data_IF_361396681029
#
_entry.id   IF_361396681029
#
_cell.length_a   1.000
_cell.length_b   1.000
_cell.length_c   1.000
_cell.angle_alpha   90.00
_cell.angle_beta   90.00
_cell.angle_gamma   90.00
#
_symmetry.space_group_name_H-M   'P 1'
#
loop_
_entity.id
_entity.type
_entity.pdbx_description
1 polymer ?
#
# COMPACT_ATOMS: atom_id res chain seq x y z
N UNK A 1 -0.24 -15.17 4.60
CA UNK A 1 -1.38 -15.89 4.22
C UNK A 1 -2.67 -15.44 3.75
N UNK A 2 -2.90 -16.59 2.67
CA UNK A 2 -3.48 -16.11 1.89
C UNK A 2 -5.33 -15.94 2.51
N UNK A 3 -6.48 -15.18 1.67
CA UNK A 3 -7.46 -14.89 2.24
C UNK A 3 -8.83 -16.76 2.80
N UNK A 4 -8.58 -18.04 2.26
CA UNK A 4 -8.58 -19.02 2.42
C UNK A 4 -7.96 -19.36 3.44
N UNK A 5 -6.64 -19.55 4.01
CA UNK A 5 -6.10 -19.65 5.45
C UNK A 5 -6.48 -18.65 6.29
N UNK A 6 -6.56 -17.72 5.80
CA UNK A 6 -7.39 -16.52 7.15
C UNK A 6 -8.75 -17.56 7.66
N UNK A 7 -9.95 -17.33 6.40
CA UNK A 7 -11.13 -18.02 7.11
C UNK A 7 -10.57 -19.44 7.50
N UNK A 8 -9.99 -19.98 7.27
CA UNK A 8 -9.29 -21.68 8.38
C UNK A 8 -9.54 -21.22 9.04
N UNK A 9 -8.16 -20.37 9.72
CA UNK A 9 -8.13 -19.64 10.64
C UNK A 9 -8.90 -18.88 11.66
N UNK A 10 -9.90 -18.42 11.09
CA UNK A 10 -11.28 -17.99 11.94
C UNK A 10 -12.01 -18.63 12.96
N UNK A 11 -12.20 -20.03 11.91
CA UNK A 11 -13.22 -20.96 12.14
C UNK A 11 -12.72 -22.06 13.48
N UNK A 12 -11.44 -21.82 13.22
CA UNK A 12 -10.35 -22.96 14.32
C UNK A 12 -10.16 -21.78 15.62
N UNK A 13 -10.71 -20.52 15.34
CA UNK A 13 -10.79 -19.40 17.16
C UNK A 13 -12.00 -19.47 17.35
N UNK A 14 -13.01 -19.58 16.33
CA UNK A 14 -14.14 -19.39 16.78
C UNK A 14 -14.27 -20.51 17.59
N UNK A 15 -13.49 -22.03 17.17
CA UNK A 15 -14.29 -23.41 17.58
C UNK A 15 -13.61 -23.62 19.28
N UNK A 16 -13.48 -21.92 20.09
CA UNK A 16 -12.27 -22.17 21.19
C UNK A 16 -13.57 -21.72 21.87
N UNK A 17 -14.36 -20.72 21.14
CA UNK A 17 -15.96 -20.54 22.45
C UNK A 17 -16.54 -22.06 22.14
N UNK A 18 -17.61 -22.39 23.12
CA UNK A 18 -18.46 -23.21 23.06
C UNK A 18 -19.91 -22.80 22.37
N UNK A 19 -20.25 -23.39 21.37
CA UNK A 19 -21.45 -23.27 21.02
C UNK A 19 -22.37 -22.47 21.80
N UNK A 20 -22.69 -22.68 22.90
CA UNK A 20 -23.54 -22.60 23.83
C UNK A 20 -23.48 -21.97 25.22
N UNK A 21 -23.81 -20.59 24.69
CA UNK A 21 -23.43 -19.44 25.58
C UNK A 21 -23.77 -19.20 27.14
N UNK A 22 -24.14 -20.63 27.84
CA UNK A 22 -24.56 -21.08 29.12
C UNK A 22 -23.15 -22.04 29.27
N UNK A 23 -22.46 -22.43 28.57
CA UNK A 23 -21.10 -22.84 29.00
C UNK A 23 -19.85 -21.99 28.84
N UNK A 24 -20.12 -20.56 28.77
CA UNK A 24 -18.87 -19.93 28.77
C UNK A 24 -18.44 -19.53 29.77
N UNK A 25 -17.34 -19.98 30.48
CA UNK A 25 -16.74 -19.93 32.11
C UNK A 25 -15.50 -18.31 31.28
N UNK A 26 -15.41 -17.44 32.62
CA UNK A 26 -14.65 -16.54 32.49
C UNK A 26 -13.02 -17.21 31.52
N UNK A 27 -12.26 -18.18 31.37
CA UNK A 27 -11.67 -18.63 31.45
C UNK A 27 -11.49 -18.31 30.14
N UNK A 28 -12.65 -19.13 29.54
CA UNK A 28 -12.55 -19.57 28.45
C UNK A 28 -12.63 -17.94 27.32
N UNK A 29 -13.28 -17.33 27.77
CA UNK A 29 -13.80 -16.19 26.92
C UNK A 29 -12.73 -15.44 27.56
N UNK A 30 -11.78 -15.42 28.65
CA UNK A 30 -10.38 -14.80 28.73
C UNK A 30 -9.29 -15.50 27.47
N UNK A 31 -9.30 -16.18 27.28
CA UNK A 31 -8.49 -16.79 26.28
C UNK A 31 -8.79 -17.16 25.03
N UNK A 32 -9.80 -16.61 24.71
CA UNK A 32 -10.56 -16.95 23.24
C UNK A 32 -10.61 -14.80 22.81
N UNK A 33 -10.70 -14.28 23.63
CA UNK A 33 -10.47 -12.66 23.23
C UNK A 33 -8.91 -12.35 23.39
N UNK A 34 -8.22 -12.98 24.04
CA UNK A 34 -6.67 -12.72 23.70
C UNK A 34 -6.24 -13.70 22.72
N UNK A 35 -6.63 -14.93 22.71
CA UNK A 35 -6.46 -15.19 20.88
C UNK A 35 -6.93 -14.84 20.03
N UNK A 36 -8.12 -14.16 19.92
CA UNK A 36 -8.51 -13.35 18.70
C UNK A 36 -7.72 -11.69 18.49
N UNK A 37 -7.43 -11.31 19.58
CA UNK A 37 -7.22 -9.98 19.33
C UNK A 37 -5.51 -10.32 19.07
N UNK A 38 -4.57 -11.23 19.33
CA UNK A 38 -3.06 -11.09 19.21
C UNK A 38 -3.51 -12.25 17.52
N UNK A 39 -4.47 -12.72 17.37
CA UNK A 39 -4.41 -13.45 15.94
C UNK A 39 -4.83 -11.60 15.00
N UNK A 40 -5.83 -10.85 15.52
CA UNK A 40 -5.94 -9.91 14.10
C UNK A 40 -4.93 -9.24 14.36
N UNK A 41 -4.14 -8.95 15.25
CA UNK A 41 -2.68 -8.19 15.52
C UNK A 41 -1.94 -8.38 14.43
N UNK A 42 -1.75 -9.62 14.28
CA UNK A 42 -0.27 -10.42 13.55
C UNK A 42 -0.56 -10.86 12.37
N UNK A 43 -1.99 -11.12 11.94
CA UNK A 43 -2.63 -11.57 10.45
C UNK A 43 -3.58 -10.98 9.59
N UNK A 44 -4.28 -9.71 10.45
CA UNK A 44 -5.06 -8.41 9.51
C UNK A 44 -4.18 -7.39 9.86
N UNK A 45 -3.71 -6.58 10.96
CA UNK A 45 -2.92 -5.82 10.99
C UNK A 45 -3.70 -4.76 12.03
N UNK A 46 -2.58 -3.79 12.40
CA UNK A 46 -2.66 -3.05 13.89
C UNK A 46 -3.78 -1.61 13.40
N UNK A 47 -3.78 -1.22 12.10
CA UNK A 47 -3.94 -0.51 12.00
C UNK A 47 -5.62 -0.31 11.14
N UNK A 48 -6.01 -2.03 11.30
CA UNK A 48 -7.37 -2.08 10.68
C UNK A 48 -8.18 -1.62 11.88
N UNK A 49 -9.76 -1.34 11.45
CA UNK A 49 -11.15 -1.45 12.00
C UNK A 49 -11.57 -2.24 12.98
N UNK A 50 -10.51 -3.85 12.53
CA UNK A 50 -11.07 -4.93 13.34
C UNK A 50 -10.57 -5.40 15.01
N UNK A 51 -8.79 -4.21 14.43
CA UNK A 51 -7.89 -4.40 15.82
C UNK A 51 -8.54 -3.35 16.82
N UNK A 52 -9.14 -2.15 16.01
CA UNK A 52 -9.04 -1.37 16.96
C UNK A 52 -10.40 -1.46 17.98
N UNK A 53 -11.33 -1.90 17.18
CA UNK A 53 -12.62 -2.81 18.02
C UNK A 53 -12.20 -3.35 18.89
N UNK A 54 -11.57 -4.92 19.11
CA UNK A 54 -11.01 -5.11 20.28
C UNK A 54 -10.26 -4.65 20.85
N UNK A 55 -8.54 -3.72 20.79
CA UNK A 55 -8.27 -2.68 21.11
C UNK A 55 -9.05 -2.08 22.58
N UNK A 56 -10.18 -1.67 22.30
CA UNK A 56 -11.15 -0.34 22.41
C UNK A 56 -11.93 -1.22 23.55
N UNK A 57 -12.10 -2.80 23.16
CA UNK A 57 -12.77 -3.45 24.00
C UNK A 57 -11.76 -4.13 25.28
N UNK A 58 -10.32 -3.82 24.97
CA UNK A 58 -9.27 -3.95 25.94
C UNK A 58 -9.42 -3.24 27.34
N UNK A 59 -9.35 -1.96 26.19
CA UNK A 59 -8.79 -0.66 27.92
C UNK A 59 -10.13 -0.08 28.41
N UNK A 60 -11.50 -0.34 27.81
CA UNK A 60 -12.46 -0.46 28.52
C UNK A 60 -12.52 -0.80 30.06
N UNK A 61 -11.66 0.13 31.23
CA UNK A 61 -11.81 -0.98 32.65
C UNK A 61 -13.55 -0.77 32.96
N UNK A 62 -15.14 -0.50 32.18
CA UNK A 62 -16.01 -0.78 32.26
C UNK A 62 -16.88 -1.55 31.97
N UNK A 63 -15.89 -2.80 30.72
CA UNK A 63 -16.24 -4.12 30.37
C UNK A 63 -16.03 -5.42 31.35
N UNK A 64 -16.67 -5.20 32.43
CA UNK A 64 -17.01 -5.71 33.49
C UNK A 64 -17.10 -7.17 33.42
N UNK A 65 -17.31 -8.30 32.07
CA UNK A 65 -17.53 -9.40 32.14
C UNK A 65 -15.93 -10.04 30.53
N UNK A 66 -15.81 -11.00 31.07
CA UNK A 66 -14.75 -11.69 30.26
C UNK A 66 -15.82 -11.82 28.86
N UNK A 67 -17.30 -12.84 29.39
CA UNK A 67 -17.70 -12.65 28.72
C UNK A 67 -18.38 -11.73 27.59
N UNK A 68 -18.20 -10.53 28.15
CA UNK A 68 -18.90 -8.94 27.03
C UNK A 68 -17.28 -8.97 26.00
N UNK A 69 -16.23 -8.81 26.35
CA UNK A 69 -15.27 -9.39 25.38
C UNK A 69 -15.08 -10.36 24.58
N UNK A 70 -15.08 -11.63 24.85
CA UNK A 70 -15.52 -12.48 24.19
C UNK A 70 -16.58 -12.55 23.06
N UNK A 71 -17.75 -12.17 23.77
CA UNK A 71 -19.01 -11.41 22.86
C UNK A 71 -18.55 -10.47 21.68
N UNK A 72 -17.62 -9.60 22.02
CA UNK A 72 -16.84 -8.59 21.20
C UNK A 72 -16.29 -8.83 19.95
N UNK A 73 -15.15 -9.76 20.79
CA UNK A 73 -14.66 -10.41 19.76
C UNK A 73 -14.87 -11.47 18.79
N UNK A 74 -16.05 -12.75 19.06
CA UNK A 74 -16.75 -13.45 18.12
C UNK A 74 -17.81 -12.65 17.21
N UNK A 75 -18.24 -11.07 17.75
CA UNK A 75 -18.47 -10.31 16.50
C UNK A 75 -17.61 -9.90 15.48
N UNK A 76 -16.41 -9.63 15.99
CA UNK A 76 -15.52 -9.27 15.33
C UNK A 76 -15.08 -10.26 14.45
N UNK A 77 -14.69 -11.42 14.99
CA UNK A 77 -14.09 -12.65 14.03
C UNK A 77 -15.53 -12.34 12.69
N UNK A 78 -16.23 -12.51 13.11
CA UNK A 78 -17.66 -12.91 12.39
C UNK A 78 -18.01 -11.41 11.01
N UNK A 79 -17.47 -10.87 11.39
CA UNK A 79 -17.66 -9.37 10.25
C UNK A 79 -16.33 -9.68 10.03
N UNK A 80 -14.74 -10.07 9.95
CA UNK A 80 -13.83 -10.11 9.27
C UNK A 80 -13.58 -11.25 8.46
N UNK A 81 -14.63 -12.48 8.74
CA UNK A 81 -15.13 -13.15 7.52
C UNK A 81 -15.82 -12.94 6.77
N UNK A 82 -17.06 -11.99 6.91
CA UNK A 82 -17.80 -11.51 5.97
C UNK A 82 -16.90 -10.77 5.23
N UNK A 83 -16.42 -9.64 5.28
CA UNK A 83 -15.14 -9.03 4.74
C UNK A 83 -14.49 -9.83 3.82
N UNK A 84 -13.83 -10.60 4.25
CA UNK A 84 -13.02 -11.51 3.29
C UNK A 84 -13.83 -12.24 2.30
N UNK A 85 -15.08 -12.69 2.77
CA UNK A 85 -15.96 -13.76 1.99
C UNK A 85 -16.26 -12.72 0.42
N UNK A 86 -16.23 -11.63 0.95
CA UNK A 86 -16.58 -10.30 0.19
C UNK A 86 -15.81 -10.20 -1.12
N UNK A 87 -14.41 -10.98 -0.91
CA UNK A 87 -13.37 -10.41 -1.64
C UNK A 87 -12.74 -8.95 -1.86
N UNK A 88 -12.99 -8.48 -0.49
CA UNK A 88 -12.72 -7.33 0.04
C UNK A 88 -11.28 -7.57 0.48
N UNK A 89 -9.97 -6.60 -0.16
CA UNK A 89 -8.69 -6.59 -0.25
C UNK A 89 -8.15 -5.94 1.22
N UNK A 90 -8.66 -6.35 2.05
CA UNK A 90 -7.92 -6.50 3.60
C UNK A 90 -6.61 -4.91 3.69
N UNK A 91 -5.97 -5.41 2.91
CA UNK A 91 -4.48 -5.02 2.86
C UNK A 91 -4.26 -4.01 1.53
N UNK A 92 -4.83 -3.32 0.70
CA UNK A 92 -5.47 -2.42 -0.68
C UNK A 92 -4.36 -1.25 0.19
N UNK A 93 -4.85 -0.95 1.17
CA UNK A 93 -3.93 0.09 2.02
C UNK A 93 -2.55 0.35 2.10
N UNK A 94 -2.22 -1.31 2.68
CA UNK A 94 -0.96 -0.91 3.26
C UNK A 94 0.06 -1.55 2.05
N UNK A 95 -0.62 -2.42 1.21
CA UNK A 95 0.36 -2.73 -0.09
C UNK A 95 0.80 -1.58 -1.17
N UNK A 96 0.07 -0.47 -0.80
CA UNK A 96 -0.17 0.77 -1.26
C UNK A 96 0.84 1.16 -0.66
N UNK A 97 0.46 1.70 0.19
CA UNK A 97 1.82 2.34 1.31
C UNK A 97 3.42 2.07 1.11
N UNK A 98 3.51 0.28 1.20
CA UNK A 98 5.12 -0.70 0.81
C UNK A 98 5.31 -0.05 -0.27
N UNK A 99 4.42 -0.27 -1.62
CA UNK A 99 4.72 0.55 -2.87
C UNK A 99 5.22 1.82 -2.82
N UNK A 100 4.41 2.80 -2.41
CA UNK A 100 4.90 3.97 -2.06
C UNK A 100 6.45 4.31 -1.27
N UNK A 101 6.61 3.67 -0.19
CA UNK A 101 8.04 3.58 0.19
C UNK A 101 9.22 2.84 -0.45
N UNK A 102 8.59 1.99 -0.89
CA UNK A 102 9.96 1.28 -2.25
C UNK A 102 10.32 2.37 -3.25
N UNK A 103 9.17 3.21 -4.30
CA UNK A 103 9.17 3.96 -4.81
C UNK A 103 10.22 5.01 -4.54
N UNK A 104 9.84 5.64 -3.18
CA UNK A 104 10.47 6.64 -2.16
C UNK A 104 12.38 6.14 -1.74
N UNK A 105 12.38 4.86 -1.51
CA UNK A 105 13.63 4.53 -1.63
C UNK A 105 14.26 4.21 -2.92
N UNK A 106 13.72 4.37 -4.05
CA UNK A 106 14.53 4.11 -5.42
C UNK A 106 14.58 5.37 -6.22
N UNK A 107 13.69 6.64 -5.65
CA UNK A 107 13.95 8.43 -5.88
C UNK A 107 15.48 8.14 -4.62
N UNK A 108 15.54 7.91 -4.07
CA UNK A 108 16.32 8.73 -2.92
C UNK A 108 17.99 7.75 -3.53
N UNK A 109 18.44 6.74 -4.17
CA UNK A 109 19.09 6.23 -4.62
C UNK A 109 19.00 6.99 -6.39
N UNK A 110 18.10 7.15 -6.76
CA UNK A 110 18.74 8.37 -7.75
C UNK A 110 19.36 9.26 -7.63
N UNK A 111 18.87 10.44 -6.49
CA UNK A 111 19.51 11.15 -5.89
C UNK A 111 21.22 10.91 -5.48
N UNK A 112 21.42 9.82 -4.78
CA UNK A 112 22.60 8.91 -4.39
C UNK A 112 23.31 8.74 -5.83
N UNK A 113 22.95 8.57 -6.66
CA UNK A 113 23.63 8.20 -8.43
C UNK A 113 24.14 9.62 -8.81
N UNK A 114 23.07 10.65 -8.79
CA UNK A 114 23.57 11.78 -9.43
C UNK A 114 24.11 12.23 -8.72
N UNK A 115 24.40 11.96 -7.41
CA UNK A 115 25.24 12.99 -6.73
C UNK A 115 26.81 12.36 -6.55
N UNK A 116 27.00 11.33 -6.89
CA UNK A 116 28.41 10.25 -7.11
C UNK A 116 28.86 9.90 -8.25
N UNK A 117 29.85 11.20 -8.47
CA UNK A 117 30.68 11.59 -9.25
C UNK A 117 31.52 9.97 -10.39
N UNK A 118 31.47 8.92 -9.42
CA UNK A 118 31.84 8.11 -10.19
C UNK A 118 30.69 7.07 -11.14
N UNK A 119 29.97 7.36 -10.87
CA UNK A 119 28.48 6.57 -12.06
C UNK A 119 28.63 7.74 -12.99
N UNK A 120 27.58 6.97 -14.28
CA UNK A 120 27.14 7.75 -15.29
C UNK A 120 25.53 8.51 -14.64
N UNK A 121 25.35 9.87 -14.65
CA UNK A 121 24.17 10.25 -14.94
C UNK A 121 22.76 9.74 -15.23
N UNK A 122 23.37 8.88 -15.90
CA UNK A 122 22.32 7.94 -16.96
C UNK A 122 21.67 6.93 -15.69
N UNK A 123 22.21 6.11 -15.03
CA UNK A 123 21.56 5.21 -14.21
C UNK A 123 20.76 5.75 -13.42
N UNK A 124 21.25 7.08 -12.86
CA UNK A 124 20.16 7.93 -12.32
C UNK A 124 18.44 8.24 -13.05
N UNK A 125 18.66 8.87 -13.82
CA UNK A 125 17.60 8.93 -14.68
C UNK A 125 16.59 7.57 -14.98
N UNK A 126 17.90 6.78 -15.26
CA UNK A 126 16.95 5.26 -14.99
C UNK A 126 16.14 4.82 -14.59
N UNK A 127 16.74 5.09 -12.95
CA UNK A 127 15.75 4.64 -12.10
C UNK A 127 15.08 5.96 -12.00
N UNK A 128 15.06 7.30 -12.05
CA UNK A 128 14.16 8.07 -11.43
C UNK A 128 12.69 7.64 -12.68
N UNK A 129 13.11 7.37 -13.81
CA UNK A 129 12.12 7.33 -15.42
C UNK A 129 11.32 5.93 -14.32
N UNK A 130 11.91 4.69 -13.74
CA UNK A 130 11.13 3.75 -13.59
C UNK A 130 10.44 4.29 -11.94
N UNK A 131 10.74 4.37 -11.72
CA UNK A 131 10.35 5.19 -10.01
C UNK A 131 9.09 6.07 -10.44
N UNK A 132 8.79 6.83 -11.46
CA UNK A 132 7.88 7.67 -11.92
C UNK A 132 6.95 6.81 -12.82
N UNK A 133 7.39 5.52 -13.00
CA UNK A 133 6.22 5.04 -14.00
C UNK A 133 5.47 4.10 -12.82
N UNK A 134 6.51 3.26 -11.96
CA UNK A 134 5.61 2.68 -11.34
C UNK A 134 4.51 3.27 -10.34
N UNK A 135 4.79 4.84 -10.01
CA UNK A 135 3.80 5.91 -9.23
C UNK A 135 2.87 5.79 -10.15
N UNK A 136 3.15 6.09 -11.63
CA UNK A 136 1.67 6.57 -12.03
C UNK A 136 1.26 5.00 -12.45
N UNK A 137 1.16 4.28 -12.36
CA UNK A 137 0.92 2.84 -12.15
C UNK A 137 -0.38 2.65 -11.04
N UNK A 138 0.62 3.29 -10.05
CA UNK A 138 -0.08 3.10 -8.68
C UNK A 138 -0.97 4.34 -8.64
N UNK A 139 -1.16 5.61 -8.97
CA UNK A 139 -2.17 6.61 -9.16
C UNK A 139 -3.13 6.29 -9.71
N UNK A 140 -2.89 5.29 -10.99
CA UNK A 140 -3.92 4.85 -11.71
C UNK A 140 -4.88 3.63 -11.09
N UNK A 141 -4.17 3.10 -10.49
CA UNK A 141 -4.94 2.24 -9.33
C UNK A 141 -5.93 2.32 -8.18
N UNK A 142 -5.24 3.41 -7.58
CA UNK A 142 -5.63 4.27 -6.20
C UNK A 142 -7.01 5.15 -7.18
N UNK A 143 -6.49 5.97 -8.33
CA UNK A 143 -8.05 6.89 -8.99
C UNK A 143 -9.10 5.42 -9.68
N UNK A 144 -8.80 3.94 -9.70
CA UNK A 144 -10.01 3.26 -10.41
C UNK A 144 -9.43 3.52 -11.78
N UNK A 145 -8.54 4.05 -12.38
CA UNK A 145 -8.75 3.92 -14.04
C UNK A 145 -8.04 2.98 -14.83
N UNK A 146 -8.78 2.97 -15.70
CA UNK A 146 -8.88 1.75 -16.54
C UNK A 146 -7.98 1.54 -17.49
N UNK A 147 -6.39 0.65 -16.89
CA UNK A 147 -5.64 0.62 -18.15
C UNK A 147 -5.29 -0.72 -19.15
N UNK A 148 -6.64 -1.26 -18.88
CA UNK A 148 -6.72 -2.30 -20.10
C UNK A 148 -6.54 -1.76 -21.77
N UNK A 149 -5.57 -2.79 -21.89
CA UNK A 149 -5.45 -2.63 -23.64
C UNK A 149 -3.69 -1.14 -23.70
N UNK A 150 -3.86 -0.79 -22.63
CA UNK A 150 -2.55 0.13 -22.59
C UNK A 150 -1.16 -0.32 -22.60
N UNK A 151 0.02 0.18 -22.98
CA UNK A 151 1.17 -0.36 -22.96
C UNK A 151 1.53 0.47 -21.51
N UNK A 152 2.03 -0.73 -20.62
CA UNK A 152 2.27 -0.08 -19.15
C UNK A 152 3.67 0.76 -19.21
N UNK A 153 3.43 1.67 -19.88
CA UNK A 153 4.94 3.09 -20.02
C UNK A 153 4.06 3.83 -19.19
N UNK A 154 5.32 5.25 -18.96
CA UNK A 154 5.01 6.54 -18.81
C UNK A 154 4.15 7.32 -19.70
N UNK A 155 4.52 7.14 -20.65
CA UNK A 155 3.53 8.10 -21.70
C UNK A 155 1.98 7.73 -21.96
N UNK A 156 2.20 6.23 -22.02
CA UNK A 156 0.05 5.70 -22.05
C UNK A 156 -0.49 6.05 -20.80
N UNK A 157 0.44 5.87 -19.84
CA UNK A 157 -0.43 6.12 -18.53
C UNK A 157 -0.46 6.92 -18.00
N UNK A 158 -0.13 8.12 -18.41
CA UNK A 158 0.09 9.48 -17.97
C UNK A 158 -0.94 9.91 -18.92
N UNK A 159 -1.29 10.04 -20.15
CA UNK A 159 -1.95 10.68 -20.80
C UNK A 159 -3.72 9.40 -20.98
N UNK A 160 -3.71 8.66 -20.49
CA UNK A 160 -4.89 7.61 -19.45
C UNK A 160 -5.24 8.21 -18.44
N UNK A 161 -4.39 8.86 -17.84
CA UNK A 161 -4.49 9.65 -16.14
C UNK A 161 -4.72 10.85 -16.18
N UNK A 162 -4.59 11.34 -17.54
CA UNK A 162 -4.35 12.83 -18.08
C UNK A 162 -6.09 12.91 -18.34
N UNK A 163 -6.30 11.85 -19.28
CA UNK A 163 -8.06 11.86 -20.43
C UNK A 163 -9.04 11.87 -18.82
N UNK A 164 -8.70 10.92 -17.89
CA UNK A 164 -9.58 10.48 -16.57
C UNK A 164 -9.91 12.12 -15.91
N UNK A 165 -9.14 12.92 -16.04
CA UNK A 165 -8.94 14.41 -15.60
C UNK A 165 -8.45 14.39 -14.26
N UNK A 166 -7.60 13.12 -13.69
CA UNK A 166 -6.44 12.98 -12.35
C UNK A 166 -5.54 13.89 -12.23
N UNK A 167 -4.84 13.99 -13.22
CA UNK A 167 -3.66 15.01 -13.28
C UNK A 167 -4.24 16.46 -14.38
N UNK A 168 -3.73 17.50 -14.19
CA UNK A 168 -3.96 18.60 -15.31
C UNK A 168 -2.70 18.60 -16.14
N UNK A 169 -3.16 19.42 -17.38
CA UNK A 169 -2.28 19.65 -18.55
C UNK A 169 -0.68 19.96 -18.35
N UNK A 170 -0.23 20.66 -17.63
CA UNK A 170 0.85 20.88 -17.23
C UNK A 170 1.74 19.68 -16.38
N UNK A 171 0.56 19.00 -15.41
CA UNK A 171 1.44 17.87 -15.01
C UNK A 171 1.80 16.89 -15.93
N UNK A 172 1.21 16.38 -17.24
CA UNK A 172 1.34 16.23 -17.88
C UNK A 172 2.37 16.02 -18.96
N UNK A 173 3.01 17.46 -19.15
CA UNK A 173 3.92 18.18 -19.69
C UNK A 173 5.11 17.69 -19.48
N UNK A 174 5.16 17.98 -17.61
CA UNK A 174 6.32 17.46 -16.74
C UNK A 174 6.64 16.00 -17.02
N UNK A 175 6.01 15.31 -16.72
CA UNK A 175 6.25 13.71 -16.77
C UNK A 175 6.59 13.45 -18.23
N UNK A 176 5.84 14.20 -19.69
CA UNK A 176 6.50 13.84 -21.00
C UNK A 176 8.17 13.92 -21.17
N UNK A 177 8.25 15.56 -19.96
CA UNK A 177 10.18 15.83 -20.31
C UNK A 177 10.72 14.46 -19.32
N UNK A 178 10.09 14.09 -18.29
CA UNK A 178 11.04 13.27 -17.50
C UNK A 178 11.13 11.95 -18.22
N UNK A 179 10.19 11.27 -18.93
CA UNK A 179 9.70 10.32 -19.74
C UNK A 179 11.36 10.61 -20.60
N UNK A 180 11.07 11.60 -21.35
CA UNK A 180 12.29 11.81 -22.54
C UNK A 180 13.53 11.84 -22.11
N UNK A 181 14.11 12.49 -20.49
CA UNK A 181 15.06 12.58 -19.86
C UNK A 181 15.29 10.73 -19.80
N UNK A 182 14.48 9.58 -19.04
CA UNK A 182 14.74 8.24 -18.87
C UNK A 182 14.55 7.88 -20.39
N UNK A 183 14.27 8.47 -21.48
CA UNK A 183 14.57 7.48 -22.94
C UNK A 183 15.87 7.58 -23.14
N UNK A 184 16.05 9.18 -23.28
CA UNK A 184 17.86 9.65 -23.65
C UNK A 184 18.70 8.28 -23.07
N UNK A 185 18.70 7.91 -21.47
CA UNK A 185 19.52 7.19 -20.73
C UNK A 185 19.30 5.94 -21.30
N UNK A 186 18.07 5.30 -21.66
CA UNK A 186 18.33 3.15 -21.82
C UNK A 186 18.16 3.32 -23.13
N UNK A 187 18.48 4.56 -24.28
CA UNK A 187 18.54 4.36 -25.29
C UNK A 187 20.07 4.54 -25.77
N UNK A 188 20.91 5.03 -24.93
CA UNK A 188 22.60 4.89 -24.69
C UNK A 188 22.77 6.70 -25.54
N UNK A 189 22.04 7.63 -25.41
CA UNK A 189 22.05 8.93 -25.55
C UNK A 189 22.94 9.70 -24.42
N UNK A 190 23.99 8.97 -24.20
CA UNK A 190 24.67 9.63 -22.61
C UNK A 190 24.73 11.04 -22.69
N UNK A 191 25.76 11.69 -23.84
CA UNK A 191 25.53 13.33 -23.92
C UNK A 191 24.16 14.20 -23.64
N UNK A 192 23.26 13.58 -23.88
CA UNK A 192 22.13 14.24 -23.39
C UNK A 192 21.46 14.32 -22.01
N UNK A 193 21.95 13.30 -21.56
CA UNK A 193 21.77 13.00 -19.78
C UNK A 193 22.85 13.39 -19.26
N UNK A 194 23.79 14.09 -19.77
CA UNK A 194 25.13 14.14 -18.89
C UNK A 194 25.59 15.64 -17.87
N UNK A 195 24.33 15.99 -17.55
CA UNK A 195 24.28 17.20 -16.92
C UNK A 195 23.70 16.70 -15.51
N UNK A 196 24.16 16.36 -14.68
CA UNK A 196 23.75 16.20 -13.28
C UNK A 196 22.58 17.16 -12.94
N UNK A 197 23.09 18.12 -13.23
CA UNK A 197 22.35 19.71 -12.67
C UNK A 197 20.81 19.25 -12.60
N UNK A 198 20.39 19.13 -14.44
CA UNK A 198 19.48 19.18 -14.91
C UNK A 198 18.78 17.56 -14.60
N UNK A 199 19.65 16.78 -14.42
CA UNK A 199 19.07 14.89 -13.37
C UNK A 199 18.47 15.63 -12.42
N UNK A 200 19.27 16.08 -11.41
CA UNK A 200 18.76 16.52 -9.99
C UNK A 200 17.52 16.97 -10.18
N UNK A 201 17.38 18.40 -10.97
CA UNK A 201 16.39 19.29 -11.16
C UNK A 201 15.08 18.16 -11.50
N UNK A 202 15.52 17.45 -12.37
CA UNK A 202 14.24 16.51 -12.62
C UNK A 202 14.12 15.47 -11.71
N UNK A 203 14.22 14.85 -10.75
CA UNK A 203 13.94 14.22 -9.77
C UNK A 203 13.58 15.02 -8.84
N UNK A 204 13.89 16.35 -8.37
CA UNK A 204 13.05 17.00 -7.60
C UNK A 204 11.62 16.81 -7.95
N UNK A 205 11.62 17.93 -9.30
CA UNK A 205 10.39 17.54 -10.11
C UNK A 205 9.07 16.54 -9.62
N UNK A 206 10.23 15.11 -10.44
CA UNK A 206 9.28 13.90 -9.88
C UNK A 206 8.64 13.47 -8.28
N UNK A 207 9.79 14.33 -7.24
CA UNK A 207 9.50 14.18 -5.98
C UNK A 207 7.93 14.88 -5.72
N UNK A 208 8.18 16.22 -6.48
CA UNK A 208 7.35 17.20 -5.72
C UNK A 208 5.69 17.26 -6.64
N UNK A 209 5.82 16.23 -7.78
CA UNK A 209 5.12 15.66 -8.62
C UNK A 209 4.32 14.03 -7.42
N UNK A 210 4.90 13.54 -7.00
CA UNK A 210 4.54 12.61 -6.35
C UNK A 210 4.05 13.11 -4.66
N UNK A 211 4.69 13.96 -4.73
CA UNK A 211 3.96 14.86 -3.00
C UNK A 211 2.45 15.55 -3.44
N UNK A 212 2.56 15.19 -4.22
CA UNK A 212 1.08 16.52 -4.79
C UNK A 212 -0.06 15.38 -4.88
N UNK A 213 0.65 13.94 -5.32
CA UNK A 213 -0.83 13.31 -5.36
C UNK A 213 -0.88 12.36 -4.91
N UNK A 214 -0.06 12.14 -3.73
CA UNK A 214 -0.20 10.99 -2.50
C UNK A 214 -1.05 11.17 -1.34
#
# INVERSE_FOLDING_TARGET
>A
MNTDELIVKIQEIDNILPKNSKEWTNSICYSFFITTIQFVKNYVGENTEFYKALYEANKNQYTDSENKKAWIAKEVLKSLKDYLNLDLDLFASEKYNIKIDIISDFMRQAIDLANDKKFHPAASAILMGASLEEYLKELAEKEKVNLDGIKMTIDPISKKIYEEEIINKQDLKDITSWAGIRNEATHGNFDEVNDRKRILNAIEGVNLFMRKYN
#
